data_IF_438965817118
#
_entry.id   IF_438965817118
#
_cell.length_a   1.000
_cell.length_b   1.000
_cell.length_c   1.000
_cell.angle_alpha   90.00
_cell.angle_beta   90.00
_cell.angle_gamma   90.00
#
_symmetry.space_group_name_H-M   'P 1'
#
loop_
_entity.id
_entity.type
_entity.pdbx_description
1 polymer ?
#
# COMPACT_ATOMS: atom_id res chain seq x y z
N UNK A 1 -26.38 0.52 12.24
CA UNK A 1 -25.20 -0.64 12.60
C UNK A 1 -25.20 0.08 14.16
N UNK A 2 -25.31 -1.39 14.49
CA UNK A 2 -24.91 -1.53 16.39
C UNK A 2 -23.27 -1.58 16.90
N UNK A 3 -22.61 -1.15 17.83
CA UNK A 3 -21.63 -0.59 18.29
C UNK A 3 -20.84 -1.90 18.36
N UNK A 4 -21.41 -3.05 18.56
CA UNK A 4 -20.81 -4.59 18.15
C UNK A 4 -20.23 -4.42 16.97
N UNK A 5 -21.12 -4.01 15.96
CA UNK A 5 -20.62 -4.78 14.17
C UNK A 5 -19.55 -3.61 13.51
N UNK A 6 -19.31 -2.41 14.54
CA UNK A 6 -18.07 -1.58 14.10
C UNK A 6 -17.04 -2.00 14.47
N UNK A 7 -16.71 -2.96 15.77
CA UNK A 7 -15.90 -3.48 15.98
C UNK A 7 -15.01 -4.68 15.07
N UNK A 8 -15.86 -5.13 14.13
CA UNK A 8 -15.80 -6.39 13.47
C UNK A 8 -15.27 -5.71 11.72
N UNK A 9 -16.14 -4.22 11.40
CA UNK A 9 -15.37 -3.99 10.33
C UNK A 9 -13.72 -4.17 10.09
N UNK A 10 -12.84 -3.85 11.10
CA UNK A 10 -11.18 -3.90 10.61
C UNK A 10 -10.90 -5.47 10.24
N UNK A 11 -11.68 -6.40 10.62
CA UNK A 11 -11.39 -7.98 10.60
C UNK A 11 -11.82 -8.25 8.75
N UNK A 12 -12.94 -7.31 8.66
CA UNK A 12 -13.88 -7.65 7.10
C UNK A 12 -12.59 -6.86 6.60
N UNK A 13 -12.27 -5.76 6.44
CA UNK A 13 -11.79 -5.08 5.49
C UNK A 13 -10.20 -6.03 5.25
N UNK A 14 -9.57 -6.45 6.42
CA UNK A 14 -8.92 -7.17 5.93
C UNK A 14 -8.64 -8.37 5.37
N UNK A 15 -9.60 -9.07 5.82
CA UNK A 15 -10.31 -10.38 4.87
C UNK A 15 -10.04 -9.65 3.57
N UNK A 16 -10.91 -9.04 2.79
CA UNK A 16 -11.69 -8.73 1.79
C UNK A 16 -10.55 -8.10 1.18
N UNK A 17 -9.23 -7.46 2.17
CA UNK A 17 -8.07 -7.31 1.21
C UNK A 17 -7.34 -8.21 0.92
N UNK A 18 -6.99 -8.93 2.00
CA UNK A 18 -5.75 -9.88 1.89
C UNK A 18 -6.84 -11.31 1.10
N UNK A 19 -7.91 -11.33 0.46
CA UNK A 19 -8.99 -12.32 -0.60
C UNK A 19 -9.05 -11.52 -1.93
N UNK A 20 -8.59 -10.62 -1.92
CA UNK A 20 -8.96 -9.33 -2.84
C UNK A 20 -10.37 -9.80 -3.70
N UNK A 21 -10.99 -9.22 -2.40
CA UNK A 21 -12.71 -9.91 -3.09
C UNK A 21 -13.73 -8.17 -3.28
N UNK A 22 -13.00 -7.57 -3.05
CA UNK A 22 -12.80 -5.60 -3.80
C UNK A 22 -13.49 -5.77 -4.67
N UNK A 23 -14.59 -5.42 -5.66
CA UNK A 23 -15.31 -5.39 -6.81
C UNK A 23 -14.25 -4.37 -8.40
N UNK A 24 -13.95 -4.40 -9.08
CA UNK A 24 -12.74 -3.46 -9.75
C UNK A 24 -13.50 -2.46 -9.76
N UNK A 25 -13.05 -1.34 -10.40
CA UNK A 25 -13.79 -0.06 -10.38
C UNK A 25 -14.33 0.80 -9.37
N UNK A 26 -13.91 0.36 -8.07
CA UNK A 26 -14.66 0.73 -6.70
C UNK A 26 -13.43 1.03 -6.33
N UNK A 27 -13.47 2.29 -4.99
CA UNK A 27 -12.35 2.96 -4.41
C UNK A 27 -12.05 2.26 -3.46
N UNK A 28 -12.59 1.04 -3.03
CA UNK A 28 -11.98 0.72 -1.86
C UNK A 28 -10.86 -0.47 -2.95
N UNK A 29 -11.44 -0.98 -4.32
CA UNK A 29 -10.07 -1.52 -5.15
C UNK A 29 -9.04 -0.87 -5.33
N UNK A 30 -9.42 1.01 -6.24
CA UNK A 30 -8.67 1.26 -5.54
C UNK A 30 -7.56 1.77 -4.89
N UNK A 31 -7.89 2.08 -3.83
CA UNK A 31 -7.03 1.95 -2.59
C UNK A 31 -6.42 0.57 -2.53
N UNK A 32 -6.41 -0.38 -2.38
CA UNK A 32 -5.49 -1.41 -2.36
C UNK A 32 -4.80 -1.40 -3.28
N UNK A 33 -4.85 -1.17 -4.44
CA UNK A 33 -4.39 -0.98 -5.63
C UNK A 33 -2.83 0.11 -5.24
N UNK A 34 -3.10 1.59 -4.86
CA UNK A 34 -2.60 2.37 -4.49
C UNK A 34 -1.88 2.49 -3.35
N UNK A 35 -2.01 1.23 -2.20
CA UNK A 35 -1.39 1.15 -1.28
C UNK A 35 -0.20 -0.18 -2.33
N UNK A 36 -0.18 -0.83 -2.68
CA UNK A 36 1.05 -1.70 -3.82
C UNK A 36 1.66 -0.46 -4.48
N UNK A 37 1.42 0.04 -5.11
CA UNK A 37 1.93 1.10 -6.14
C UNK A 37 2.94 2.04 -4.82
N UNK A 38 2.45 2.33 -3.98
CA UNK A 38 2.75 3.09 -2.78
C UNK A 38 4.29 2.33 -2.17
N UNK A 39 3.66 1.02 -1.54
CA UNK A 39 4.60 0.68 -1.37
C UNK A 39 5.97 -0.18 -1.92
N UNK A 40 5.68 -0.40 -3.32
CA UNK A 40 6.76 -0.70 -4.68
C UNK A 40 7.68 0.63 -4.69
N UNK A 41 7.17 1.83 -4.54
CA UNK A 41 7.73 3.21 -5.27
C UNK A 41 8.41 3.81 -3.98
N UNK A 42 7.90 3.10 -2.51
CA UNK A 42 8.77 4.15 -1.33
C UNK A 42 9.93 3.40 -1.31
N UNK A 43 9.31 2.16 -1.30
CA UNK A 43 11.08 0.49 -0.97
C UNK A 43 11.96 0.87 -1.69
N UNK A 44 13.18 1.88 -1.22
CA UNK A 44 14.27 2.03 -2.38
C UNK A 44 14.90 0.45 -2.39
N UNK A 45 15.48 0.07 -3.26
CA UNK A 45 16.34 -1.05 -3.80
C UNK A 45 17.41 -1.71 -2.56
N UNK A 46 17.59 -0.72 -2.06
CA UNK A 46 18.59 -0.85 -0.97
C UNK A 46 18.47 -1.46 0.46
N UNK A 47 16.81 -1.35 0.65
CA UNK A 47 15.69 -1.92 1.59
C UNK A 47 16.39 -3.44 1.64
N UNK A 48 16.07 -3.99 0.25
CA UNK A 48 15.81 -5.76 -0.18
C UNK A 48 17.34 -5.95 -0.26
N UNK A 49 18.51 -5.09 -0.29
CA UNK A 49 19.95 -5.34 -1.14
C UNK A 49 20.09 -6.00 -2.29
N UNK A 50 19.14 -5.60 -3.08
CA UNK A 50 18.81 -5.90 -4.44
C UNK A 50 20.48 -5.62 -5.29
N UNK A 51 21.21 -6.53 -6.29
CA UNK A 51 22.27 -6.24 -6.69
C UNK A 51 22.16 -6.02 -7.23
N UNK A 52 20.65 -5.68 -8.47
CA UNK A 52 20.22 -5.65 -9.73
C UNK A 52 19.73 -4.31 -10.22
N UNK A 53 19.23 -3.61 -9.12
CA UNK A 53 18.66 -2.36 -9.30
C UNK A 53 19.27 -1.79 -7.98
N UNK A 54 19.66 -0.40 -8.78
CA UNK A 54 20.17 0.86 -7.96
C UNK A 54 19.42 2.36 -8.18
N UNK A 55 19.56 2.82 -6.90
CA UNK A 55 18.51 4.19 -6.86
C UNK A 55 18.52 4.90 -5.42
N UNK A 56 17.91 5.67 -5.41
CA UNK A 56 17.20 6.57 -4.31
C UNK A 56 15.74 6.18 -3.47
N UNK A 57 15.07 5.89 -4.33
CA UNK A 57 13.92 4.82 -4.20
C UNK A 57 12.95 6.57 -4.60
N UNK A 58 11.83 6.42 -4.47
CA UNK A 58 10.47 8.09 -4.55
C UNK A 58 10.93 8.96 -3.33
N UNK A 59 10.90 7.73 -1.66
CA UNK A 59 11.37 8.46 -0.74
C UNK A 59 12.77 9.60 -1.11
N UNK A 60 13.90 9.04 -1.54
CA UNK A 60 14.94 9.56 -1.69
C UNK A 60 15.18 10.97 -2.82
N UNK A 61 14.10 10.41 -3.58
CA UNK A 61 14.44 11.67 -4.85
C UNK A 61 13.61 12.99 -3.99
N UNK A 62 12.04 12.46 -3.07
CA UNK A 62 11.57 13.57 -2.25
C UNK A 62 12.30 14.27 -1.37
N UNK A 63 13.58 13.43 -0.73
CA UNK A 63 14.89 14.60 0.31
C UNK A 63 15.53 15.39 -1.01
N UNK A 64 15.98 14.96 -1.92
CA UNK A 64 16.71 15.51 -2.69
C UNK A 64 15.57 16.75 -3.11
N UNK A 65 14.28 16.93 -3.22
CA UNK A 65 13.94 17.75 -3.90
C UNK A 65 13.67 18.79 -2.97
N UNK A 66 13.59 18.90 -1.96
CA UNK A 66 13.59 19.34 -0.76
C UNK A 66 14.70 19.74 -0.06
N UNK A 67 15.91 19.72 -0.14
CA UNK A 67 16.93 20.13 0.12
C UNK A 67 17.27 21.30 -0.93
#
# INVERSE_FOLDING_TARGET
>A
MTLRQLAFLPFLVLWNAAYWTYERATWQYDLLVLAILAFVWITPPAWLNDPTADGLGLIGWLCLFFD
#
